data_IF_770055740463
#
_entry.id   IF_770055740463
#
_cell.length_a   1.000
_cell.length_b   1.000
_cell.length_c   1.000
_cell.angle_alpha   90.00
_cell.angle_beta   90.00
_cell.angle_gamma   90.00
#
_symmetry.space_group_name_H-M   'P 1'
#
loop_
_entity.id
_entity.type
_entity.pdbx_description
1 polymer ?
#
# COMPACT_ATOMS: atom_id res chain seq x y z
N UNK A 1 -12.21 22.45 14.60
CA UNK A 1 -11.40 21.80 14.19
C UNK A 1 -10.44 20.67 14.76
N UNK A 2 -11.12 19.29 14.16
CA UNK A 2 -10.26 18.17 14.79
C UNK A 2 -8.67 18.48 15.42
N UNK A 3 -8.25 17.67 16.54
CA UNK A 3 -7.08 17.39 16.75
C UNK A 3 -6.75 16.41 15.35
N UNK A 4 -5.35 16.77 15.36
CA UNK A 4 -4.10 16.09 14.60
C UNK A 4 -3.89 15.37 15.54
N UNK A 5 -3.65 13.93 15.71
CA UNK A 5 -3.09 13.56 16.73
C UNK A 5 -1.55 13.30 16.55
N UNK A 6 -0.73 14.06 16.85
CA UNK A 6 0.92 14.20 16.46
C UNK A 6 1.57 12.87 16.99
N UNK A 7 1.26 11.49 17.27
CA UNK A 7 1.98 10.58 17.43
C UNK A 7 2.00 9.31 17.20
N UNK A 8 0.74 9.36 15.90
CA UNK A 8 0.99 7.86 15.52
C UNK A 8 2.16 7.76 14.29
N UNK A 9 2.99 6.46 14.67
CA UNK A 9 3.88 6.44 14.06
C UNK A 9 3.57 6.33 12.63
N UNK A 10 4.62 6.79 11.52
CA UNK A 10 4.13 6.20 10.23
C UNK A 10 3.52 5.47 9.50
N UNK A 11 1.94 5.78 9.33
CA UNK A 11 1.44 4.36 8.55
C UNK A 11 0.62 5.58 7.86
N UNK A 12 0.26 4.57 6.31
CA UNK A 12 -0.34 4.23 5.41
C UNK A 12 -1.86 3.95 5.70
N UNK A 13 -2.74 4.55 6.52
CA UNK A 13 -4.21 4.09 6.32
C UNK A 13 -4.88 3.56 5.67
N UNK A 14 -6.15 3.36 5.76
CA UNK A 14 -7.08 2.45 4.63
C UNK A 14 -7.81 3.47 3.69
N UNK A 15 -7.62 4.77 3.98
CA UNK A 15 -8.55 5.95 3.75
C UNK A 15 -7.28 6.76 2.80
N UNK A 16 -6.07 6.76 3.54
CA UNK A 16 -4.81 7.15 2.23
C UNK A 16 -4.63 5.72 1.05
N UNK A 17 -4.74 4.64 1.78
CA UNK A 17 -4.58 3.91 0.32
C UNK A 17 -5.35 3.88 -0.47
N UNK A 18 -6.76 3.96 -0.14
CA UNK A 18 -7.70 4.10 -1.51
C UNK A 18 -7.50 5.43 -2.11
N UNK A 19 -7.62 6.35 -1.31
CA UNK A 19 -7.15 7.40 -2.23
C UNK A 19 -5.74 7.68 -3.14
N UNK A 20 -4.83 6.86 -3.13
CA UNK A 20 -3.85 6.29 -3.62
C UNK A 20 -3.92 5.35 -4.81
N UNK A 21 -5.08 4.75 -4.77
CA UNK A 21 -5.91 4.07 -5.99
C UNK A 21 -5.92 4.40 -6.81
N UNK A 22 -6.36 5.32 -7.03
CA UNK A 22 -6.97 6.36 -7.37
C UNK A 22 -5.65 7.17 -8.29
N UNK A 23 -4.72 7.61 -7.32
CA UNK A 23 -3.59 7.83 -8.32
C UNK A 23 -2.64 6.66 -9.17
N UNK A 24 -2.87 5.55 -8.14
CA UNK A 24 -2.40 4.27 -9.53
C UNK A 24 -2.91 4.20 -10.70
N UNK A 25 -4.44 4.07 -10.69
CA UNK A 25 -5.12 4.11 -11.77
C UNK A 25 -4.32 5.10 -13.43
N UNK A 26 -4.12 6.49 -12.56
CA UNK A 26 -3.43 7.28 -13.45
C UNK A 26 -1.84 7.57 -13.90
N UNK A 27 -1.46 6.37 -13.17
CA UNK A 27 0.25 5.89 -13.55
C UNK A 27 -0.03 4.17 -14.19
N UNK A 28 -0.38 4.18 -15.30
CA UNK A 28 -1.01 3.07 -16.01
C UNK A 28 -0.86 1.72 -15.24
N UNK A 29 -1.65 1.57 -14.05
CA UNK A 29 -1.77 0.74 -13.56
C UNK A 29 -3.44 0.16 -13.87
N UNK A 30 -3.43 -1.01 -14.74
CA UNK A 30 -4.90 -1.31 -14.26
C UNK A 30 -6.09 -1.55 -13.49
N UNK A 31 -7.20 -1.37 -13.64
CA UNK A 31 -7.63 -1.68 -12.23
C UNK A 31 -7.81 -2.88 -11.30
N UNK A 32 -7.47 -3.90 -12.60
CA UNK A 32 -7.10 -5.28 -12.01
C UNK A 32 -5.78 -5.69 -10.97
N UNK A 33 -4.50 -5.04 -11.62
CA UNK A 33 -3.45 -4.30 -11.11
C UNK A 33 -3.44 -3.73 -9.73
N UNK A 34 -4.44 -2.65 -9.75
CA UNK A 34 -4.72 -1.88 -8.20
C UNK A 34 -5.18 -3.11 -7.19
N UNK A 35 -6.52 -3.71 -8.15
CA UNK A 35 -7.08 -4.75 -7.20
C UNK A 35 -6.47 -5.77 -6.71
N UNK A 36 -5.55 -6.83 -6.88
CA UNK A 36 -4.46 -6.85 -6.59
C UNK A 36 -3.73 -6.72 -5.86
N UNK A 37 -2.91 -5.46 -6.08
CA UNK A 37 -2.45 -4.59 -5.12
C UNK A 37 -3.08 -4.42 -3.76
N UNK A 38 -4.13 -3.83 -3.73
CA UNK A 38 -5.25 -3.67 -2.20
C UNK A 38 -5.30 -5.26 -1.93
N UNK A 39 -5.06 -6.29 -2.45
CA UNK A 39 -5.70 -7.73 -2.05
C UNK A 39 -4.16 -8.06 -0.96
N UNK A 40 -2.85 -7.82 -1.77
CA UNK A 40 -1.90 -7.95 -1.31
C UNK A 40 -1.53 -7.38 0.27
N UNK A 41 -1.88 -5.97 0.57
CA UNK A 41 -1.85 -5.41 1.53
C UNK A 41 -3.21 -5.22 2.79
N UNK A 42 -4.06 -6.15 1.98
CA UNK A 42 -5.34 -5.87 2.79
C UNK A 42 -5.33 -6.76 4.03
N UNK A 43 -4.20 -7.55 4.11
CA UNK A 43 -4.07 -8.20 5.75
C UNK A 43 -3.54 -6.74 6.63
N UNK A 44 -3.16 -6.22 6.12
CA UNK A 44 -2.66 -5.10 7.26
C UNK A 44 -3.33 -3.63 7.12
N UNK A 45 -4.39 -3.61 5.85
CA UNK A 45 -5.41 -2.83 5.91
C UNK A 45 -6.81 -3.04 6.87
N UNK A 46 -7.31 -4.15 6.78
CA UNK A 46 -8.33 -4.85 7.72
C UNK A 46 -7.84 -5.18 9.24
N UNK A 47 -6.36 -5.19 9.57
CA UNK A 47 -6.67 -6.19 10.63
C UNK A 47 -6.86 -5.36 11.69
N UNK A 48 -8.17 -5.94 12.69
CA UNK A 48 -8.79 -5.15 13.40
C UNK A 48 -8.20 -5.29 15.07
N UNK A 49 -7.89 -5.86 15.27
CA UNK A 49 -7.04 -6.53 16.51
C UNK A 49 -5.34 -5.61 16.57
N UNK A 50 -4.79 -5.20 15.61
CA UNK A 50 -3.48 -4.43 15.88
C UNK A 50 -3.86 -2.84 16.26
N UNK A 51 -3.46 -2.26 17.38
CA UNK A 51 -3.41 -0.74 17.66
C UNK A 51 -2.91 0.11 16.64
N UNK A 52 -2.31 -0.50 15.93
CA UNK A 52 -1.47 -0.06 14.77
C UNK A 52 -2.61 -0.20 13.17
N UNK A 53 -3.62 0.20 13.23
CA UNK A 53 -4.39 -0.07 11.53
C UNK A 53 -3.40 0.81 10.70
N UNK A 54 -2.64 0.11 9.64
CA UNK A 54 -2.84 0.51 8.64
C UNK A 54 -1.24 0.21 8.38
N UNK A 55 -0.66 0.41 6.91
CA UNK A 55 0.39 -0.11 6.67
C UNK A 55 1.80 0.84 6.72
N UNK A 56 2.43 -0.35 7.76
CA UNK A 56 3.85 0.70 8.07
C UNK A 56 5.18 0.61 7.05
N UNK A 57 6.03 0.73 7.46
CA UNK A 57 7.26 0.59 6.47
C UNK A 57 7.67 -0.61 6.02
N UNK A 58 7.74 -1.55 7.33
CA UNK A 58 8.05 -2.43 7.60
C UNK A 58 7.11 -3.42 6.75
N UNK A 59 5.52 -3.03 7.13
CA UNK A 59 4.61 -3.76 6.09
C UNK A 59 5.03 -3.55 4.40
N UNK A 60 5.06 -2.33 4.18
CA UNK A 60 5.43 -1.89 2.67
C UNK A 60 6.62 -2.99 2.71
N UNK A 61 7.59 -2.45 2.79
CA UNK A 61 9.11 -3.38 2.69
C UNK A 61 8.90 -4.97 2.29
N UNK A 62 7.96 -5.80 3.20
CA UNK A 62 7.55 -7.29 3.15
C UNK A 62 6.62 -7.28 2.25
N UNK A 63 5.41 -6.09 1.89
CA UNK A 63 4.55 -6.44 0.38
C UNK A 63 5.25 -6.78 -0.70
N UNK A 64 6.32 -5.19 -0.69
CA UNK A 64 6.84 -5.25 -1.83
C UNK A 64 8.34 -6.28 -2.37
N UNK A 65 9.11 -7.16 -1.40
CA UNK A 65 9.76 -7.74 -1.44
C UNK A 65 8.74 -9.23 -1.91
N UNK A 66 8.02 -9.59 -1.26
CA UNK A 66 6.34 -10.18 -1.45
C UNK A 66 6.02 -10.24 -3.23
N UNK A 67 5.94 -9.14 -3.82
CA UNK A 67 5.51 -8.30 -5.30
C UNK A 67 6.77 -9.19 -6.06
N UNK A 68 7.67 -8.52 -5.73
CA UNK A 68 9.19 -8.77 -6.55
C UNK A 68 9.51 -10.67 -6.71
N UNK A 69 9.13 -11.40 -5.62
CA UNK A 69 9.61 -12.82 -5.74
C UNK A 69 8.76 -13.72 -6.29
N UNK A 70 6.81 -12.94 -5.94
CA UNK A 70 5.76 -13.01 -7.01
C UNK A 70 4.96 -12.83 -8.16
N UNK A 71 6.64 -12.08 -8.69
CA UNK A 71 6.00 -11.43 -10.31
C UNK A 71 5.00 -11.84 -11.18
N UNK A 72 5.03 -13.76 -10.94
CA UNK A 72 4.24 -14.44 -11.64
C UNK A 72 2.83 -14.87 -11.33
N UNK A 73 2.83 -14.74 -9.98
CA UNK A 73 0.78 -14.60 -9.13
C UNK A 73 0.33 -13.39 -9.52
N UNK A 74 0.49 -12.16 -9.31
CA UNK A 74 -0.37 -11.48 -9.88
C UNK A 74 0.34 -10.29 -11.09
N UNK A 75 1.09 -10.77 -11.79
CA UNK A 75 1.76 -10.19 -13.26
C UNK A 75 1.90 -8.71 -13.41
N UNK A 76 1.84 -8.22 -12.27
CA UNK A 76 2.68 -6.73 -11.79
C UNK A 76 4.24 -6.49 -12.62
N UNK A 77 4.33 -5.33 -13.30
CA UNK A 77 5.67 -4.99 -13.31
C UNK A 77 6.75 -4.76 -12.50
N UNK A 78 8.46 -5.18 -12.44
CA UNK A 78 9.07 -4.04 -11.80
C UNK A 78 9.27 -2.92 -11.35
N UNK A 79 9.03 -1.86 -13.17
CA UNK A 79 8.45 -0.70 -12.69
C UNK A 79 7.50 -0.18 -11.98
N UNK A 80 6.40 -0.78 -12.44
CA UNK A 80 4.77 -0.51 -11.70
C UNK A 80 5.16 -0.95 -10.25
N UNK A 81 5.87 -1.80 -9.47
CA UNK A 81 6.36 -2.02 -8.21
C UNK A 81 7.11 -1.11 -7.76
N UNK A 82 8.37 -0.47 -8.39
CA UNK A 82 8.69 0.52 -7.82
C UNK A 82 8.22 1.79 -7.77
N UNK A 83 7.45 1.81 -8.95
CA UNK A 83 6.37 2.85 -8.53
C UNK A 83 5.27 3.27 -7.43
N UNK A 84 4.51 1.63 -6.92
CA UNK A 84 4.09 1.58 -5.90
C UNK A 84 4.64 1.83 -4.24
N UNK A 85 6.18 0.95 -4.44
CA UNK A 85 6.98 1.02 -3.34
C UNK A 85 7.17 2.84 -3.12
N UNK A 86 7.67 3.72 -3.93
CA UNK A 86 8.03 5.08 -3.94
C UNK A 86 6.92 5.86 -3.69
N UNK A 87 5.52 5.82 -4.04
CA UNK A 87 4.40 6.43 -3.56
C UNK A 87 3.42 6.05 -2.17
N UNK A 88 4.09 4.22 -1.62
CA UNK A 88 4.00 4.61 -0.45
C UNK A 88 4.85 4.85 1.07
N UNK A 89 5.98 4.54 0.02
CA UNK A 89 6.88 5.87 1.02
C UNK A 89 7.30 7.02 1.34
N UNK A 90 6.06 7.38 0.08
CA UNK A 90 6.03 8.80 0.44
C UNK A 90 4.97 9.46 1.16
N UNK A 91 4.78 8.86 2.09
CA UNK A 91 3.32 8.56 2.70
C UNK A 91 3.63 8.49 3.99
N UNK A 92 4.99 7.60 4.61
CA UNK A 92 5.82 7.35 5.93
C UNK A 92 6.73 8.06 6.32
#
# INVERSE_FOLDING_TARGET
MGFFDSNSKPHVSAREFHDMRARLSSKEFTEEEIDRTAMIFRADLDEPESTQTGIDASEVDRGIAWMRTNAQVHRISSEKISTLEKLLKEKL
#
